data_IF_456844902821
#
_entry.id   IF_456844902821
#
_cell.length_a   1.000
_cell.length_b   1.000
_cell.length_c   1.000
_cell.angle_alpha   90.00
_cell.angle_beta   90.00
_cell.angle_gamma   90.00
#
_symmetry.space_group_name_H-M   'P 1'
#
loop_
_entity.id
_entity.type
_entity.pdbx_description
1 polymer ?
#
# COMPACT_ATOMS: atom_id res chain seq x y z
N UNK A 1 -21.61 -2.09 0.96
CA UNK A 1 -20.13 -1.54 1.09
C UNK A 1 -19.03 -2.73 0.89
N UNK A 2 -18.84 -2.56 -0.33
CA UNK A 2 -17.78 -4.33 -1.12
C UNK A 2 -16.66 -3.52 -1.18
N UNK A 3 -15.99 -4.40 0.16
CA UNK A 3 -14.93 -4.17 0.25
C UNK A 3 -13.48 -4.32 -0.94
N UNK A 4 -13.45 -3.98 -1.38
CA UNK A 4 -12.38 -3.38 -2.59
C UNK A 4 -10.98 -4.49 -2.66
N UNK A 5 -10.91 -5.27 -1.55
CA UNK A 5 -10.00 -6.54 -1.20
C UNK A 5 -10.48 -7.48 -1.80
N UNK A 6 -12.02 -7.79 -1.85
CA UNK A 6 -12.13 -9.04 -1.98
C UNK A 6 -12.27 -9.21 -3.62
N UNK A 7 -11.76 -9.08 -4.32
CA UNK A 7 -12.10 -9.45 -5.81
C UNK A 7 -10.85 -9.26 -6.76
N UNK A 8 -9.45 -10.00 -5.77
CA UNK A 8 -8.37 -9.81 -6.56
C UNK A 8 -7.88 -11.70 -6.58
N UNK A 9 -7.65 -12.35 -7.34
CA UNK A 9 -7.17 -13.19 -7.92
C UNK A 9 -5.36 -13.17 -7.56
N UNK A 10 -5.07 -13.61 -6.07
CA UNK A 10 -4.10 -13.52 -6.01
C UNK A 10 -3.08 -14.74 -6.62
N UNK A 11 -3.54 -15.82 -7.70
CA UNK A 11 -2.89 -16.96 -7.92
C UNK A 11 -2.34 -16.01 -9.62
N UNK A 12 -3.32 -14.87 -10.00
CA UNK A 12 -2.54 -14.62 -11.34
C UNK A 12 -1.77 -13.12 -10.48
N UNK A 13 -0.62 -13.01 -11.12
CA UNK A 13 0.22 -12.19 -10.22
C UNK A 13 0.10 -10.34 -11.29
N UNK A 14 -0.40 -10.62 -12.48
CA UNK A 14 -0.71 -9.44 -13.19
C UNK A 14 -1.98 -8.93 -11.98
N UNK A 15 -2.57 -9.33 -12.30
CA UNK A 15 -3.89 -8.73 -11.58
C UNK A 15 -3.67 -8.32 -9.60
N UNK A 16 -2.66 -9.12 -9.26
CA UNK A 16 -2.22 -8.31 -7.83
C UNK A 16 -1.22 -7.21 -7.96
N UNK A 17 -0.60 -6.97 -9.02
CA UNK A 17 0.17 -6.40 -9.34
C UNK A 17 -0.81 -4.79 -9.56
N UNK A 18 -1.56 -4.85 -10.97
CA UNK A 18 -2.23 -3.98 -10.93
C UNK A 18 -3.27 -3.10 -9.64
N UNK A 19 -3.85 -4.67 -8.86
CA UNK A 19 -4.65 -4.13 -7.93
C UNK A 19 -3.83 -3.12 -6.79
N UNK A 20 -2.19 -3.64 -6.49
CA UNK A 20 -0.95 -2.94 -5.69
C UNK A 20 -0.83 -1.42 -6.15
N UNK A 21 -0.62 -1.52 -7.53
CA UNK A 21 -0.47 -0.07 -8.05
C UNK A 21 -1.67 0.58 -7.58
N UNK A 22 -3.07 0.32 -7.96
CA UNK A 22 -3.80 1.12 -8.17
C UNK A 22 -4.04 1.76 -6.50
N UNK A 23 -3.82 0.60 -5.44
CA UNK A 23 -4.00 1.30 -4.26
C UNK A 23 -2.83 2.48 -3.85
N UNK A 24 -1.86 2.37 -4.35
CA UNK A 24 -0.51 3.00 -4.43
C UNK A 24 -0.82 4.68 -4.83
N UNK A 25 -1.78 4.64 -6.15
CA UNK A 25 -2.15 5.74 -6.74
C UNK A 25 -3.05 6.72 -6.13
N UNK A 26 -3.68 5.82 -4.78
CA UNK A 26 -4.65 6.41 -4.06
C UNK A 26 -3.79 6.94 -3.41
N UNK A 27 -2.69 6.70 -2.50
CA UNK A 27 -2.23 7.62 -1.95
C UNK A 27 -1.68 8.86 -2.36
N UNK A 28 -1.30 8.85 -4.10
CA UNK A 28 -0.39 10.06 -4.50
C UNK A 28 -1.21 11.21 -4.22
N UNK A 29 -2.58 10.77 -4.72
CA UNK A 29 -3.85 12.09 -4.03
C UNK A 29 -3.88 12.93 -3.10
N UNK A 30 -3.84 11.50 -1.83
CA UNK A 30 -3.78 12.20 -0.44
C UNK A 30 -2.16 12.90 0.10
N UNK A 31 -1.39 12.80 -0.58
CA UNK A 31 0.26 13.29 -0.76
C UNK A 31 -0.05 15.07 -1.34
N UNK A 32 -0.57 14.37 -2.50
CA UNK A 32 -1.11 16.14 -2.93
C UNK A 32 -2.15 17.08 -2.92
N UNK A 33 -2.57 16.18 -1.51
CA UNK A 33 -3.70 17.23 -1.15
C UNK A 33 -2.91 17.74 0.12
N UNK A 34 -2.28 17.15 1.22
CA UNK A 34 -1.43 17.30 2.44
C UNK A 34 -0.43 18.56 1.68
N UNK A 35 0.49 18.91 0.75
CA UNK A 35 0.99 19.70 -0.20
C UNK A 35 -0.29 21.04 -0.16
N UNK A 36 -1.05 20.66 -0.94
CA UNK A 36 -2.01 21.54 -1.44
C UNK A 36 -2.74 22.46 0.15
N UNK A 37 -3.21 21.86 1.19
CA UNK A 37 -3.73 22.27 2.37
C UNK A 37 -2.38 22.50 3.15
N UNK A 38 -1.32 22.37 3.00
CA UNK A 38 -0.07 23.19 3.78
C UNK A 38 0.91 23.92 2.47
N UNK A 39 0.35 24.94 2.05
CA UNK A 39 1.33 25.76 1.16
C UNK A 39 2.76 26.31 2.44
N UNK A 40 3.09 26.54 1.35
CA UNK A 40 4.76 26.34 2.06
C UNK A 40 5.48 28.04 2.48
N UNK A 41 4.72 28.94 2.71
CA UNK A 41 4.96 29.97 3.18
C UNK A 41 4.13 30.81 3.63
N UNK A 42 4.05 30.96 4.86
CA UNK A 42 3.41 32.53 5.76
C UNK A 42 2.03 32.57 6.15
N UNK A 43 1.08 31.28 5.33
CA UNK A 43 -0.25 31.18 5.90
C UNK A 43 -0.36 30.05 6.48
N UNK A 44 -0.64 30.07 7.81
CA UNK A 44 -1.07 28.73 8.03
C UNK A 44 -3.09 28.92 8.00
N UNK A 45 -3.54 28.05 7.37
CA UNK A 45 -4.70 27.88 7.25
C UNK A 45 -5.81 27.39 8.31
N UNK A 46 -6.55 28.35 8.85
CA UNK A 46 -7.77 28.11 9.79
C UNK A 46 -7.53 26.82 10.45
N UNK A 47 -7.39 25.65 9.71
CA UNK A 47 -7.74 24.47 9.94
C UNK A 47 -6.45 22.90 9.53
N UNK A 48 -5.33 23.28 9.70
CA UNK A 48 -3.91 22.46 9.20
C UNK A 48 -3.98 21.53 9.95
N UNK A 49 -4.36 21.44 11.86
CA UNK A 49 -4.31 20.48 12.03
C UNK A 49 -5.31 19.35 11.97
N UNK A 50 -6.75 19.52 11.80
CA UNK A 50 -7.61 18.98 11.18
C UNK A 50 -7.90 18.25 10.29
N UNK A 51 -6.96 18.84 9.01
CA UNK A 51 -6.29 18.68 7.88
C UNK A 51 -5.41 17.65 8.09
N UNK A 52 -4.30 17.61 8.94
CA UNK A 52 -3.09 17.23 9.08
C UNK A 52 -3.76 15.55 9.82
N UNK A 53 -4.48 15.37 10.91
CA UNK A 53 -4.92 14.26 11.41
C UNK A 53 -5.73 13.26 10.68
N UNK A 54 -6.74 14.45 9.66
CA UNK A 54 -7.64 13.38 8.49
C UNK A 54 -6.74 12.77 7.55
N UNK A 55 -5.57 13.44 6.80
CA UNK A 55 -4.59 12.93 6.25
C UNK A 55 -3.59 11.67 6.58
N UNK A 56 -3.51 12.17 7.64
CA UNK A 56 -2.45 10.74 9.04
C UNK A 56 -3.25 9.38 8.47
N UNK A 57 -4.23 9.68 9.41
CA UNK A 57 -5.26 8.62 9.13
C UNK A 57 -5.60 7.81 8.49
N UNK A 58 -6.25 8.46 7.07
CA UNK A 58 -6.38 8.42 6.04
C UNK A 58 -4.98 7.15 4.78
N UNK A 59 -3.85 8.16 5.23
CA UNK A 59 -2.74 7.49 4.47
C UNK A 59 -1.86 5.75 5.33
N UNK A 60 -2.65 5.90 7.06
CA UNK A 60 -2.54 4.83 7.79
C UNK A 60 -3.16 3.67 7.36
N UNK A 61 -4.96 4.18 7.27
CA UNK A 61 -5.56 2.91 6.79
C UNK A 61 -5.65 2.08 5.21
N UNK A 62 -4.96 3.29 4.34
CA UNK A 62 -4.51 3.15 2.32
C UNK A 62 -3.34 1.53 3.00
N UNK A 63 -2.74 2.26 3.77
CA UNK A 63 -1.37 1.27 4.11
C UNK A 63 -1.66 -0.14 4.51
N UNK A 64 -3.11 -0.44 5.35
CA UNK A 64 -3.41 -1.34 6.14
C UNK A 64 -4.10 -1.90 4.76
N UNK A 65 -4.88 -1.44 4.10
CA UNK A 65 -5.12 -1.88 3.12
C UNK A 65 -4.24 -3.09 2.06
N UNK A 66 -3.01 -2.32 1.64
CA UNK A 66 -2.09 -2.97 0.96
C UNK A 66 -1.16 -3.74 1.34
N UNK A 67 -1.03 -3.90 2.70
CA UNK A 67 0.03 -4.75 3.36
C UNK A 67 -1.16 -6.27 4.11
N UNK A 68 -2.55 -5.87 4.21
CA UNK A 68 -3.53 -6.99 3.77
C UNK A 68 -3.45 -7.76 2.64
N UNK A 69 -3.77 -7.13 1.32
CA UNK A 69 -3.61 -7.43 0.05
C UNK A 69 -2.35 -8.22 -0.43
N UNK A 70 -1.17 -7.53 0.35
CA UNK A 70 0.14 -8.51 0.31
C UNK A 70 0.49 -10.04 1.36
N UNK A 71 -0.37 -9.42 2.58
CA UNK A 71 -0.40 -10.67 3.04
C UNK A 71 -1.18 -11.84 2.73
N UNK A 72 -2.00 -12.18 2.38
CA UNK A 72 -3.18 -12.83 1.47
C UNK A 72 -2.70 -13.15 0.54
N UNK A 73 -2.39 -12.13 -0.28
CA UNK A 73 -1.78 -13.09 -1.54
C UNK A 73 -0.28 -13.97 -1.49
N UNK A 74 0.61 -13.48 -0.51
CA UNK A 74 1.55 -14.49 -0.32
C UNK A 74 1.04 -15.54 0.68
N UNK A 75 0.28 -15.35 1.53
CA UNK A 75 -0.67 -16.78 2.24
C UNK A 75 -1.23 -17.85 1.05
N UNK A 76 -2.00 -16.95 0.27
CA UNK A 76 -2.44 -18.25 -0.85
C UNK A 76 -2.15 -18.65 -1.46
N UNK A 77 -0.76 -18.19 -2.11
CA UNK A 77 0.37 -18.97 -3.23
C UNK A 77 1.39 -19.57 -2.06
N UNK A 78 1.27 -19.34 -1.00
CA UNK A 78 2.13 -20.64 -0.24
C UNK A 78 1.44 -21.88 0.06
N UNK A 79 0.11 -21.60 0.56
CA UNK A 79 -0.40 -22.61 0.38
C UNK A 79 -0.82 -23.88 -1.03
N UNK A 80 -0.97 -22.81 -2.23
CA UNK A 80 -0.90 -23.45 -3.22
C UNK A 80 0.24 -24.06 -3.77
N UNK A 81 1.47 -23.78 -3.28
CA UNK A 81 3.10 -24.13 -3.73
C UNK A 81 3.21 -25.64 -3.14
N UNK A 82 1.98 -26.22 -1.68
CA UNK A 82 2.37 -27.04 -1.01
C UNK A 82 1.50 -28.18 -1.93
N UNK A 83 0.88 -28.04 -3.14
CA UNK A 83 -0.69 -28.85 -3.46
C UNK A 83 0.36 -28.66 -5.21
N UNK A 84 1.09 -28.54 -5.16
CA UNK A 84 1.90 -28.09 -6.85
C UNK A 84 2.69 -28.79 -6.82
N UNK A 85 3.08 -30.06 -7.75
CA UNK A 85 4.11 -31.12 -7.55
C UNK A 85 5.55 -30.16 -7.94
N UNK A 86 6.67 -30.50 -7.27
CA UNK A 86 8.00 -29.94 -7.38
C UNK A 86 8.38 -30.82 -8.81
N UNK A 87 9.07 -29.77 -9.06
CA UNK A 87 10.29 -30.20 -10.82
C UNK A 87 8.76 -29.28 -11.69
N UNK A 88 7.56 -29.50 -11.49
CA UNK A 88 6.59 -28.63 -12.87
C UNK A 88 6.84 -27.11 -13.44
N UNK A 89 6.49 -26.89 -14.29
CA UNK A 89 6.01 -25.36 -14.65
C UNK A 89 5.12 -24.72 -13.74
N UNK A 90 4.38 -25.43 -13.29
CA UNK A 90 3.35 -24.77 -12.24
C UNK A 90 4.46 -24.29 -10.76
N UNK A 91 5.31 -24.98 -10.71
CA UNK A 91 6.04 -25.10 -9.27
C UNK A 91 6.58 -23.64 -9.65
N UNK A 92 7.24 -23.70 -10.62
CA UNK A 92 8.19 -22.50 -10.86
C UNK A 92 7.34 -21.30 -10.97
N UNK A 93 6.23 -20.96 -11.65
CA UNK A 93 5.74 -20.09 -11.61
C UNK A 93 4.93 -19.70 -10.14
N UNK A 94 4.37 -20.84 -9.04
CA UNK A 94 4.06 -20.23 -8.01
C UNK A 94 5.40 -19.91 -6.89
N UNK A 95 6.52 -20.58 -7.56
CA UNK A 95 7.66 -20.20 -6.49
C UNK A 95 8.15 -18.63 -7.20
N UNK A 96 8.29 -18.13 -8.40
CA UNK A 96 8.18 -17.22 -8.09
C UNK A 96 7.63 -16.27 -8.39
N UNK A 97 6.10 -16.43 -8.22
CA UNK A 97 5.14 -15.41 -8.14
C UNK A 97 5.34 -15.09 -6.14
N UNK A 98 5.32 -16.10 -5.49
CA UNK A 98 6.03 -15.94 -4.11
C UNK A 98 7.04 -14.95 -4.25
N UNK A 99 8.04 -15.13 -4.61
CA UNK A 99 9.01 -13.86 -4.78
C UNK A 99 8.93 -12.76 -5.10
N UNK A 100 8.29 -12.19 -6.15
CA UNK A 100 7.49 -10.90 -6.23
C UNK A 100 7.17 -10.25 -5.25
N UNK A 101 5.53 -11.32 -4.88
CA UNK A 101 4.94 -10.74 -3.78
C UNK A 101 5.79 -10.49 -2.52
N UNK A 102 6.74 -11.33 -2.19
CA UNK A 102 7.79 -11.34 -0.96
C UNK A 102 8.44 -9.79 -1.19
N UNK A 103 9.01 -9.13 -1.99
CA UNK A 103 9.38 -8.25 -2.97
C UNK A 103 8.54 -6.59 -2.48
N UNK A 104 7.63 -6.85 -2.67
CA UNK A 104 6.44 -6.07 -2.98
C UNK A 104 5.62 -5.56 -1.64
N UNK A 105 6.33 -6.72 -0.66
CA UNK A 105 6.14 -6.29 1.43
C UNK A 105 7.31 -5.39 1.73
N UNK A 106 8.64 -5.78 1.19
CA UNK A 106 9.59 -4.95 1.44
C UNK A 106 9.78 -3.27 1.03
N UNK A 107 9.20 -3.03 -0.34
CA UNK A 107 8.83 -2.13 -0.61
C UNK A 107 7.96 -1.44 0.15
N UNK A 108 6.32 -2.24 0.32
CA UNK A 108 5.56 -1.31 0.70
C UNK A 108 6.30 -0.69 2.62
N UNK A 109 6.92 -1.34 3.46
CA UNK A 109 7.60 -0.47 4.27
C UNK A 109 8.60 0.13 4.41
N UNK A 110 9.15 0.50 2.80
CA UNK A 110 9.81 1.29 2.43
C UNK A 110 8.88 2.73 2.16
N UNK A 111 7.85 2.53 1.42
CA UNK A 111 7.04 3.37 0.95
C UNK A 111 5.99 3.61 2.48
N UNK A 112 5.95 3.10 3.46
CA UNK A 112 5.03 3.40 4.28
C UNK A 112 6.24 4.45 5.47
N UNK A 113 7.39 4.03 5.91
CA UNK A 113 8.27 5.00 6.33
C UNK A 113 8.38 6.28 5.70
N UNK A 114 8.18 6.28 4.07
CA UNK A 114 8.40 7.44 3.62
C UNK A 114 7.08 8.46 4.03
N UNK A 115 6.14 7.95 3.61
CA UNK A 115 5.04 8.76 3.69
C UNK A 115 4.99 9.43 5.47
N UNK A 116 4.82 8.34 6.13
CA UNK A 116 4.64 8.79 7.75
C UNK A 116 6.04 10.02 7.73
N UNK A 117 7.16 9.98 7.29
CA UNK A 117 8.21 10.67 7.70
C UNK A 117 7.66 11.88 7.01
N UNK A 118 7.12 12.12 5.99
CA UNK A 118 6.44 12.93 4.94
C UNK A 118 5.56 13.86 6.13
N UNK A 119 4.50 13.09 6.90
CA UNK A 119 3.49 13.15 7.15
C UNK A 119 4.08 14.34 8.82
N UNK A 120 4.52 13.53 8.99
CA UNK A 120 5.49 14.39 10.54
C UNK A 120 6.63 14.86 10.12
N UNK A 121 7.26 15.41 9.22
CA UNK A 121 7.75 16.30 8.97
C UNK A 121 6.73 18.17 8.52
N UNK A 122 5.57 17.81 7.77
CA UNK A 122 4.93 18.31 7.57
C UNK A 122 3.52 19.05 8.75
N UNK A 123 3.46 18.18 9.41
CA UNK A 123 2.35 18.13 10.72
C UNK A 123 2.84 18.79 11.48
N UNK A 124 4.26 18.21 11.56
CA UNK A 124 5.02 18.50 13.42
C UNK A 124 5.26 19.79 13.44
N UNK A 125 5.50 20.69 12.34
CA UNK A 125 5.40 22.13 12.11
C UNK A 125 4.68 22.83 12.20
N UNK A 126 3.03 22.13 12.63
CA UNK A 126 1.92 22.68 13.34
C UNK A 126 1.66 22.85 14.82
N UNK A 127 2.50 21.80 15.31
CA UNK A 127 2.32 21.44 16.67
C UNK A 127 3.68 21.96 17.02
#
# INVERSE_FOLDING_TARGET
MSNPSAQVDCTDLAAFMTRLGALRKADDSVIIELNDALPTQSFHPVNSRATCESVGKRLVEQQKERLALIQRCLEENERRAQTVPEGTFEARIVRNTIRQIRAEFEVEEIIGARTRKAVDERCGKIF
#
